data_IF_834681099174
#
_entry.id   IF_834681099174
#
_cell.length_a   1.000
_cell.length_b   1.000
_cell.length_c   1.000
_cell.angle_alpha   90.00
_cell.angle_beta   90.00
_cell.angle_gamma   90.00
#
_symmetry.space_group_name_H-M   'P 1'
#
loop_
_entity.id
_entity.type
_entity.pdbx_description
1 polymer ?
#
# COMPACT_ATOMS: atom_id res chain seq x y z
N UNK A 1 2.62 -23.56 17.97
CA UNK A 1 1.68 -22.36 18.57
C UNK A 1 2.58 -22.60 19.80
N UNK A 2 2.03 -23.55 20.44
CA UNK A 2 2.85 -24.04 21.54
C UNK A 2 3.64 -23.41 22.57
N UNK A 3 4.92 -23.50 22.04
CA UNK A 3 5.96 -22.88 22.42
C UNK A 3 5.43 -20.94 22.68
N UNK A 4 5.14 -20.77 21.71
CA UNK A 4 4.51 -19.22 21.61
C UNK A 4 4.01 -18.82 22.84
N UNK A 5 2.96 -19.64 23.06
CA UNK A 5 2.27 -19.33 24.39
C UNK A 5 2.52 -19.34 25.93
N UNK A 6 3.10 -20.74 25.66
CA UNK A 6 4.02 -20.61 26.89
C UNK A 6 5.61 -20.16 27.13
N UNK A 7 5.80 -19.31 25.91
CA UNK A 7 6.64 -18.10 26.12
C UNK A 7 6.19 -16.47 25.91
N UNK A 8 5.07 -16.58 26.00
CA UNK A 8 4.64 -15.18 25.96
C UNK A 8 5.25 -13.62 26.29
N UNK A 9 5.64 -13.06 25.65
CA UNK A 9 5.86 -11.27 26.06
C UNK A 9 4.95 -10.30 25.63
N UNK A 10 5.34 -9.21 26.42
CA UNK A 10 4.04 -8.30 26.02
C UNK A 10 3.70 -7.94 24.57
N UNK A 11 4.52 -8.12 23.82
CA UNK A 11 4.46 -7.62 22.69
C UNK A 11 3.68 -9.51 21.69
N UNK A 12 3.53 -10.41 22.61
CA UNK A 12 3.70 -12.22 22.07
C UNK A 12 2.06 -11.92 22.87
N UNK A 13 1.43 -11.11 23.67
CA UNK A 13 0.02 -10.96 24.48
C UNK A 13 -0.95 -10.31 23.34
N UNK A 14 0.06 -8.84 22.94
CA UNK A 14 -0.96 -7.98 22.26
C UNK A 14 -1.65 -9.15 21.13
N UNK A 15 -0.80 -9.77 20.35
CA UNK A 15 -0.57 -10.30 19.07
C UNK A 15 -1.81 -10.87 19.15
N UNK A 16 -1.56 -12.03 20.31
CA UNK A 16 -2.89 -12.67 20.38
C UNK A 16 -4.14 -12.06 20.81
N UNK A 17 -3.98 -11.25 21.40
CA UNK A 17 -5.27 -10.13 21.87
C UNK A 17 -5.75 -9.76 20.64
N UNK A 18 -4.84 -9.51 19.52
CA UNK A 18 -5.75 -8.26 18.32
C UNK A 18 -5.75 -8.84 17.42
N UNK A 19 -4.65 -9.62 16.57
CA UNK A 19 -4.61 -10.83 15.23
C UNK A 19 -4.60 -12.28 15.62
N UNK A 20 -4.49 -12.74 16.85
CA UNK A 20 -5.22 -14.03 16.90
C UNK A 20 -6.28 -13.97 17.75
N UNK A 21 -7.26 -12.78 17.87
CA UNK A 21 -8.58 -13.24 18.30
C UNK A 21 -9.57 -13.81 17.54
N UNK A 22 -9.75 -14.71 18.40
CA UNK A 22 -11.15 -15.91 17.73
C UNK A 22 -11.64 -17.13 18.89
N UNK A 23 -11.93 -17.98 18.33
CA UNK A 23 -12.96 -18.84 19.22
C UNK A 23 -11.48 -19.99 19.21
N UNK A 24 -10.33 -19.48 18.60
CA UNK A 24 -9.25 -20.67 18.60
C UNK A 24 -7.79 -19.70 18.06
N UNK A 25 -7.06 -20.55 18.53
CA UNK A 25 -5.28 -19.97 17.82
C UNK A 25 -5.56 -19.81 15.87
N UNK A 26 -6.13 -20.11 15.33
CA UNK A 26 -6.68 -20.46 13.98
C UNK A 26 -5.80 -19.38 13.12
N UNK A 27 -6.64 -18.38 13.59
CA UNK A 27 -6.02 -16.76 12.60
C UNK A 27 -4.67 -15.96 12.77
N UNK A 28 -4.14 -17.06 14.41
CA UNK A 28 -2.91 -16.73 13.99
C UNK A 28 -1.97 -17.51 13.22
N UNK A 29 -2.33 -18.74 13.40
CA UNK A 29 -1.85 -20.22 12.55
C UNK A 29 -1.77 -19.37 10.62
N UNK A 30 -3.14 -19.10 10.31
CA UNK A 30 -3.09 -18.75 8.75
C UNK A 30 -2.20 -17.54 8.75
N UNK A 31 -2.42 -16.72 9.23
CA UNK A 31 -1.48 -15.14 9.15
C UNK A 31 -0.05 -15.43 9.36
N UNK A 32 0.31 -16.32 9.99
CA UNK A 32 1.83 -17.04 10.29
C UNK A 32 2.41 -17.77 9.04
N UNK A 33 1.66 -18.32 8.51
CA UNK A 33 1.62 -19.44 7.29
C UNK A 33 1.50 -18.44 5.74
N UNK A 34 0.48 -17.51 6.24
CA UNK A 34 0.69 -16.72 4.93
C UNK A 34 2.04 -15.62 4.70
N UNK A 35 2.22 -15.27 5.86
CA UNK A 35 3.30 -14.32 5.97
C UNK A 35 4.59 -15.31 5.48
N UNK A 36 4.58 -16.42 5.71
CA UNK A 36 5.80 -17.57 5.51
C UNK A 36 5.77 -17.69 3.98
N UNK A 37 4.57 -17.56 3.42
CA UNK A 37 4.74 -17.85 1.92
C UNK A 37 4.91 -16.68 1.35
N UNK A 38 4.78 -15.38 2.24
CA UNK A 38 5.10 -14.34 1.19
C UNK A 38 6.91 -13.87 1.21
N UNK A 39 7.47 -14.31 2.62
CA UNK A 39 8.96 -14.35 2.89
C UNK A 39 9.42 -15.05 2.26
N UNK A 40 9.45 -15.96 1.70
CA UNK A 40 9.89 -17.42 0.63
C UNK A 40 10.12 -16.59 -0.65
N UNK A 41 9.11 -15.52 -1.08
CA UNK A 41 9.36 -15.48 -2.15
C UNK A 41 10.54 -14.05 -2.33
N UNK A 42 11.09 -13.92 -1.18
CA UNK A 42 12.25 -12.78 -0.77
C UNK A 42 13.45 -13.52 -1.14
N UNK A 43 14.39 -13.12 -2.16
CA UNK A 43 15.37 -13.50 -1.74
C UNK A 43 16.72 -13.61 -0.68
N UNK A 44 16.48 -12.83 -0.10
CA UNK A 44 17.43 -12.20 1.27
C UNK A 44 16.39 -12.07 2.32
N UNK A 45 15.55 -13.19 3.31
CA UNK A 45 14.67 -13.19 3.95
C UNK A 45 15.09 -12.62 5.35
N UNK A 46 16.55 -12.88 5.25
CA UNK A 46 16.92 -11.92 7.17
C UNK A 46 17.34 -10.72 6.98
N UNK A 47 17.22 -10.05 5.73
CA UNK A 47 17.62 -8.83 5.14
C UNK A 47 16.17 -8.14 5.39
N UNK A 48 15.40 -8.87 5.01
CA UNK A 48 13.89 -8.18 4.53
C UNK A 48 13.16 -8.50 6.06
N UNK A 49 13.21 -8.99 7.08
CA UNK A 49 12.79 -9.21 8.40
C UNK A 49 13.96 -8.25 9.21
N UNK A 50 14.77 -8.63 9.30
CA UNK A 50 15.42 -6.94 10.00
C UNK A 50 15.29 -5.64 9.53
N UNK A 51 14.77 -5.49 8.32
CA UNK A 51 14.01 -3.90 7.78
C UNK A 51 12.50 -3.67 8.46
N UNK A 52 12.01 -5.02 8.03
CA UNK A 52 10.28 -4.82 8.92
C UNK A 52 11.00 -4.79 10.52
N UNK A 53 11.37 -5.47 11.01
CA UNK A 53 11.80 -5.15 12.60
C UNK A 53 12.62 -3.57 12.98
N UNK A 54 13.55 -3.16 11.80
CA UNK A 54 13.93 -1.44 11.99
C UNK A 54 12.74 -0.79 11.74
N UNK A 55 11.55 -0.86 10.79
CA UNK A 55 10.41 0.58 11.08
C UNK A 55 9.82 0.39 12.45
N UNK A 56 9.31 -1.30 12.99
CA UNK A 56 8.47 -1.39 13.78
C UNK A 56 9.13 -0.91 15.24
N UNK A 57 10.38 -0.72 15.40
CA UNK A 57 11.52 -0.33 16.42
C UNK A 57 11.40 1.02 16.75
N UNK A 58 11.34 1.83 15.42
CA UNK A 58 11.52 2.95 15.11
C UNK A 58 10.65 3.99 13.89
N UNK A 59 9.22 3.70 14.25
CA UNK A 59 7.72 4.15 13.85
C UNK A 59 8.11 5.78 13.29
N UNK A 60 8.24 6.30 12.33
CA UNK A 60 8.50 7.72 12.06
C UNK A 60 7.27 8.10 13.31
N UNK A 61 7.50 9.90 12.82
CA UNK A 61 6.73 10.97 13.88
C UNK A 61 5.71 11.26 13.39
N UNK A 62 5.49 10.92 11.89
CA UNK A 62 4.51 11.50 10.50
C UNK A 62 4.51 10.47 9.81
N UNK A 63 2.89 10.10 9.63
CA UNK A 63 2.46 8.90 8.64
C UNK A 63 3.04 9.29 7.25
N UNK A 64 3.12 10.54 6.84
CA UNK A 64 3.87 10.78 5.59
C UNK A 64 4.70 10.31 5.39
N UNK A 65 5.81 10.24 6.45
CA UNK A 65 7.13 9.60 6.07
C UNK A 65 6.82 8.07 6.24
N UNK A 66 5.81 7.30 6.48
CA UNK A 66 6.05 6.08 6.41
C UNK A 66 5.83 5.68 4.86
N UNK A 67 6.09 4.10 4.83
CA UNK A 67 6.03 3.19 3.47
C UNK A 67 4.77 4.05 3.19
N UNK A 68 3.85 3.18 4.33
CA UNK A 68 2.36 3.65 3.92
C UNK A 68 1.68 5.02 3.31
N UNK A 69 1.93 5.71 4.25
CA UNK A 69 1.55 7.39 4.11
C UNK A 69 1.92 7.90 2.58
N UNK A 70 3.42 7.79 2.13
CA UNK A 70 3.78 7.67 1.21
C UNK A 70 2.86 7.23 -0.43
N UNK A 71 2.72 6.07 -0.08
CA UNK A 71 1.79 5.00 -0.80
C UNK A 71 0.35 6.13 -1.49
N UNK A 72 -0.36 6.43 -0.10
CA UNK A 72 -1.19 7.01 0.01
C UNK A 72 -1.90 8.50 -0.39
N UNK A 73 -0.61 9.03 0.07
CA UNK A 73 -0.48 10.86 -0.67
C UNK A 73 -0.53 10.35 -2.16
N UNK A 74 0.75 9.67 -2.55
CA UNK A 74 0.81 9.39 -3.74
C UNK A 74 -0.82 8.79 -4.63
N UNK A 75 -1.14 7.88 -4.03
CA UNK A 75 -2.55 7.81 -4.93
C UNK A 75 -2.91 8.82 -4.96
N UNK A 76 -3.40 9.72 -3.91
CA UNK A 76 -4.90 10.83 -3.39
C UNK A 76 -4.18 11.93 -4.86
N UNK A 77 -2.69 12.37 -5.12
CA UNK A 77 -2.35 12.69 -5.77
C UNK A 77 -2.28 12.78 -7.44
N UNK A 78 -2.09 11.15 -7.59
CA UNK A 78 -2.49 11.24 -9.14
C UNK A 78 -4.35 11.02 -9.23
N UNK A 79 -5.18 10.45 -8.24
CA UNK A 79 -6.50 10.69 -8.67
C UNK A 79 -6.61 12.47 -8.64
N UNK A 80 -6.29 12.99 -7.65
CA UNK A 80 -6.83 14.58 -8.00
C UNK A 80 -6.52 14.90 -9.30
N UNK A 81 -4.70 14.57 -9.75
CA UNK A 81 -4.72 15.03 -10.64
C UNK A 81 -5.53 15.06 -12.30
N UNK A 82 -5.89 13.70 -11.87
CA UNK A 82 -6.67 12.77 -12.94
C UNK A 82 -8.10 13.37 -13.07
N UNK A 83 -8.78 13.62 -12.23
CA UNK A 83 -10.30 14.26 -12.30
C UNK A 83 -9.96 15.88 -12.82
N UNK A 84 -8.68 16.47 -11.92
CA UNK A 84 -8.55 17.60 -11.90
C UNK A 84 -8.68 18.03 -13.74
N UNK A 85 -7.93 17.16 -14.47
CA UNK A 85 -7.48 16.97 -15.84
C UNK A 85 -9.10 16.41 -16.78
N UNK A 86 -9.69 15.45 -15.95
CA UNK A 86 -10.98 15.28 -16.83
C UNK A 86 -11.95 16.74 -16.68
N UNK A 87 -12.26 17.12 -15.66
CA UNK A 87 -13.04 18.26 -15.31
C UNK A 87 -12.32 19.62 -16.39
N UNK A 88 -11.43 20.17 -16.31
CA UNK A 88 -10.99 20.91 -17.25
C UNK A 88 -11.03 20.51 -18.68
N UNK A 89 -10.92 19.72 -19.20
CA UNK A 89 -11.49 19.12 -20.17
C UNK A 89 -13.16 19.33 -20.69
N UNK A 90 -13.34 18.50 -19.43
CA UNK A 90 -14.96 18.90 -19.75
C UNK A 90 -15.57 20.28 -20.20
N UNK A 91 -14.96 21.12 -19.32
CA UNK A 91 -15.40 22.16 -19.19
C UNK A 91 -15.28 23.12 -20.33
N UNK A 92 -13.88 22.77 -20.87
CA UNK A 92 -13.74 23.20 -22.25
C UNK A 92 -14.13 22.64 -23.28
N UNK A 93 -14.72 21.56 -23.09
CA UNK A 93 -15.46 21.03 -24.56
C UNK A 93 -17.00 21.30 -24.38
N UNK A 94 -17.95 21.87 -23.48
CA UNK A 94 -19.19 22.62 -23.17
C UNK A 94 -19.14 24.02 -23.70
N UNK A 95 -17.82 24.79 -24.26
CA UNK A 95 -17.37 25.64 -24.93
C UNK A 95 -18.57 25.56 -25.78
N UNK A 96 -18.82 24.24 -26.54
CA UNK A 96 -19.61 24.10 -27.73
C UNK A 96 -21.30 23.81 -27.37
N UNK A 97 -21.33 24.55 -26.42
CA UNK A 97 -23.06 24.33 -26.18
C UNK A 97 -23.12 25.61 -24.69
N UNK A 98 -23.70 26.68 -25.38
CA UNK A 98 -24.19 27.67 -24.39
C UNK A 98 -24.66 27.53 -22.47
N UNK A 99 -25.63 26.82 -23.07
CA UNK A 99 -26.58 26.23 -21.96
C UNK A 99 -25.66 25.19 -20.74
N UNK A 100 -24.83 24.67 -21.83
CA UNK A 100 -24.12 23.65 -20.36
C UNK A 100 -22.65 24.41 -20.06
N UNK A 101 -22.29 25.62 -20.69
CA UNK A 101 -21.35 26.28 -20.67
C UNK A 101 -21.80 27.15 -19.20
N UNK A 102 -22.67 28.22 -19.34
CA UNK A 102 -23.30 28.58 -18.50
C UNK A 102 -23.69 27.83 -17.05
N UNK A 103 -24.45 26.64 -17.35
CA UNK A 103 -25.11 26.10 -16.14
C UNK A 103 -24.07 25.11 -15.33
N UNK A 104 -23.16 24.59 -16.01
CA UNK A 104 -22.20 23.48 -15.78
C UNK A 104 -20.48 23.80 -15.75
N UNK A 105 -20.02 24.39 -16.55
CA UNK A 105 -18.47 24.75 -16.77
C UNK A 105 -17.89 25.55 -15.77
N UNK A 106 -19.07 26.42 -14.78
CA UNK A 106 -18.22 27.06 -13.60
C UNK A 106 -18.05 25.86 -12.64
N UNK A 107 -19.10 25.16 -12.22
CA UNK A 107 -18.76 24.04 -10.95
C UNK A 107 -17.77 22.85 -11.28
N UNK A 108 -17.89 22.61 -13.08
CA UNK A 108 -16.28 21.68 -13.11
C UNK A 108 -15.08 22.48 -12.72
N UNK A 109 -14.60 23.84 -13.51
CA UNK A 109 -13.45 24.72 -13.11
C UNK A 109 -13.37 24.81 -11.43
N UNK A 110 -14.44 25.19 -10.90
CA UNK A 110 -14.25 25.50 -9.86
C UNK A 110 -13.92 24.09 -8.80
N UNK A 111 -14.41 22.96 -9.08
CA UNK A 111 -14.11 21.91 -8.37
C UNK A 111 -12.51 20.95 -8.82
N UNK A 112 -12.48 21.57 -10.36
CA UNK A 112 -10.80 21.42 -10.96
C UNK A 112 -9.71 22.36 -10.15
N UNK A 113 -9.79 23.38 -9.60
CA UNK A 113 -9.28 24.25 -8.85
C UNK A 113 -8.97 24.01 -7.59
N UNK A 114 -10.07 22.87 -6.82
CA UNK A 114 -9.87 22.69 -5.63
C UNK A 114 -8.91 21.33 -5.98
N UNK A 115 -9.09 20.61 -6.50
CA UNK A 115 -8.23 19.63 -6.57
C UNK A 115 -7.20 19.73 -7.04
N UNK A 116 -6.66 20.63 -8.34
CA UNK A 116 -5.30 21.31 -8.29
C UNK A 116 -4.50 21.60 -6.73
N UNK A 117 -5.63 22.48 -5.87
CA UNK A 117 -4.79 22.41 -4.38
C UNK A 117 -4.89 21.71 -3.92
N UNK A 118 -5.79 20.44 -4.11
CA UNK A 118 -5.59 18.87 -2.87
C UNK A 118 -3.97 18.51 -3.19
N UNK A 119 -3.79 17.91 -5.03
CA UNK A 119 -2.54 17.85 -5.27
C UNK A 119 -1.67 18.67 -4.96
N UNK A 120 -1.10 19.82 -5.05
CA UNK A 120 -0.31 20.58 -4.09
C UNK A 120 0.01 20.60 -2.65
N UNK A 121 -1.07 19.96 -1.93
CA UNK A 121 -1.47 19.85 -0.50
C UNK A 121 -0.50 18.60 -0.23
N UNK A 122 -0.61 17.71 -1.15
CA UNK A 122 0.09 16.57 -0.72
C UNK A 122 1.27 16.46 -0.83
N UNK A 123 2.37 17.49 -1.29
CA UNK A 123 3.58 17.46 -1.20
C UNK A 123 3.96 18.37 -0.06
N UNK A 124 3.12 18.90 1.15
CA UNK A 124 3.35 19.68 1.94
C UNK A 124 3.01 19.12 3.53
N UNK A 125 2.25 18.01 3.16
CA UNK A 125 2.05 16.87 4.11
C UNK A 125 1.03 16.46 4.21
N UNK A 126 0.34 14.96 5.24
CA UNK A 126 -0.94 14.48 5.62
C UNK A 126 -1.91 15.27 5.55
N UNK A 127 -1.40 16.12 6.95
CA UNK A 127 -2.71 17.07 7.50
C UNK A 127 -2.94 18.55 6.62
N UNK A 128 -2.20 18.75 5.61
CA UNK A 128 -2.05 19.97 4.61
C UNK A 128 -3.18 19.45 3.45
N UNK A 129 -3.20 18.15 3.05
CA UNK A 129 -3.86 17.22 1.93
C UNK A 129 -5.30 17.10 2.49
N UNK A 130 -5.55 16.29 4.34
CA UNK A 130 -7.24 16.26 4.54
C UNK A 130 -7.52 17.61 4.49
N UNK A 131 -7.04 18.71 5.36
CA UNK A 131 -7.50 19.94 4.92
C UNK A 131 -8.31 20.42 3.99
N UNK A 132 -8.38 19.90 2.85
CA UNK A 132 -8.58 20.69 1.39
C UNK A 132 -10.07 19.82 1.45
N UNK A 133 -10.92 20.60 1.34
CA UNK A 133 -12.37 20.61 1.11
C UNK A 133 -12.79 20.85 -0.42
N UNK A 134 -13.45 19.62 -0.98
CA UNK A 134 -13.88 19.35 -2.56
C UNK A 134 -15.29 19.93 -2.81
N UNK A 135 -15.68 20.59 -3.10
CA UNK A 135 -17.07 21.12 -3.37
C UNK A 135 -17.77 20.32 -4.70
N UNK A 136 -18.78 19.18 -4.57
CA UNK A 136 -19.14 18.88 -5.66
C UNK A 136 -20.81 19.27 -5.42
N UNK A 137 -21.30 20.39 -5.72
CA UNK A 137 -22.75 21.27 -5.32
C UNK A 137 -23.41 20.25 -6.91
N UNK A 138 -24.93 20.63 -6.28
CA UNK A 138 -25.82 20.17 -7.51
C UNK A 138 -25.72 20.72 -8.29
N UNK A 139 -26.11 20.22 -9.90
CA UNK A 139 -25.77 20.80 -11.41
C UNK A 139 -27.07 21.21 -11.58
N UNK A 140 -27.13 22.61 -11.64
CA UNK A 140 -28.27 23.41 -12.36
C UNK A 140 -29.12 22.20 -13.05
N UNK A 141 -30.05 22.49 -13.72
CA UNK A 141 -31.32 21.98 -14.44
C UNK A 141 -30.65 22.50 -15.71
N UNK A 142 -30.66 21.84 -17.44
CA UNK A 142 -30.69 21.67 -18.33
C UNK A 142 -31.42 20.88 -18.71
N UNK A 143 -32.24 21.77 -19.84
CA UNK A 143 -33.30 20.59 -20.71
C UNK A 143 -32.54 19.53 -21.49
N UNK A 144 -33.15 18.49 -22.15
CA UNK A 144 -32.92 17.93 -22.93
C UNK A 144 -32.67 18.73 -24.48
N UNK A 145 -33.47 18.98 -24.84
CA UNK A 145 -33.29 20.01 -26.14
C UNK A 145 -32.02 20.40 -26.02
N UNK A 146 -31.46 21.32 -25.04
CA UNK A 146 -30.54 22.25 -25.26
C UNK A 146 -29.12 21.58 -24.88
N UNK A 147 -29.17 20.38 -23.94
CA UNK A 147 -28.07 19.55 -23.40
C UNK A 147 -27.57 18.43 -24.29
N UNK A 148 -28.45 17.67 -24.62
CA UNK A 148 -28.40 16.11 -25.76
C UNK A 148 -27.62 15.23 -24.94
N UNK A 149 -26.59 14.52 -25.59
CA UNK A 149 -26.04 13.37 -25.14
C UNK A 149 -24.84 14.22 -24.44
N UNK A 150 -24.34 15.14 -24.16
CA UNK A 150 -23.15 15.95 -24.24
C UNK A 150 -23.47 16.57 -22.77
N UNK A 151 -24.85 16.45 -22.25
CA UNK A 151 -25.57 16.94 -21.16
C UNK A 151 -25.29 15.30 -20.18
N UNK A 152 -25.73 14.42 -20.98
CA UNK A 152 -25.32 13.07 -20.13
C UNK A 152 -24.34 12.46 -19.99
N UNK A 153 -23.10 12.72 -20.77
CA UNK A 153 -22.00 12.58 -20.25
C UNK A 153 -20.91 13.43 -19.69
N UNK A 154 -21.21 14.70 -19.31
CA UNK A 154 -20.94 15.64 -18.60
C UNK A 154 -21.39 15.27 -17.07
N UNK A 155 -22.29 15.13 -16.91
CA UNK A 155 -22.88 14.75 -15.69
C UNK A 155 -22.25 13.15 -15.26
N UNK A 156 -22.26 12.35 -16.16
CA UNK A 156 -21.76 10.93 -15.55
C UNK A 156 -20.31 11.36 -15.39
N UNK A 157 -19.59 11.95 -16.13
CA UNK A 157 -18.07 12.50 -15.57
C UNK A 157 -18.10 13.13 -14.26
N UNK A 158 -19.23 14.06 -14.05
CA UNK A 158 -18.90 14.96 -12.76
C UNK A 158 -19.62 13.77 -11.69
N UNK A 159 -20.35 13.08 -11.45
CA UNK A 159 -20.90 11.92 -10.81
C UNK A 159 -19.89 10.78 -10.43
N UNK A 160 -19.07 10.46 -11.33
CA UNK A 160 -17.29 9.83 -11.27
C UNK A 160 -16.14 10.30 -10.48
N UNK A 161 -15.93 11.88 -10.88
CA UNK A 161 -14.80 12.26 -10.12
C UNK A 161 -16.01 12.63 -8.90
N UNK A 162 -16.70 13.00 -8.69
CA UNK A 162 -17.17 12.55 -6.81
C UNK A 162 -17.11 11.85 -6.01
N UNK A 163 -17.38 10.89 -6.75
CA UNK A 163 -17.61 9.57 -6.27
C UNK A 163 -15.48 8.81 -5.76
N UNK A 164 -14.89 9.59 -6.95
CA UNK A 164 -13.47 9.42 -6.66
C UNK A 164 -13.04 10.05 -5.63
N UNK A 165 -13.70 11.30 -5.47
CA UNK A 165 -13.03 12.46 -4.24
C UNK A 165 -13.49 11.63 -3.02
N UNK A 166 -14.91 11.01 -2.68
CA UNK A 166 -15.52 11.15 -1.81
C UNK A 166 -14.66 9.67 -1.32
N UNK A 167 -13.82 9.08 -1.50
CA UNK A 167 -12.87 7.75 -1.54
C UNK A 167 -11.55 8.19 -0.65
N UNK A 168 -11.21 9.77 -1.04
CA UNK A 168 -10.51 10.33 0.21
C UNK A 168 -10.69 10.29 1.12
N UNK A 169 -11.81 10.61 1.78
CA UNK A 169 -12.37 11.15 2.98
C UNK A 169 -12.10 9.70 3.93
N UNK A 170 -12.50 8.55 3.23
CA UNK A 170 -11.54 7.19 4.28
C UNK A 170 -10.18 7.41 4.30
N UNK A 171 -9.50 7.63 3.80
CA UNK A 171 -7.67 7.73 3.75
C UNK A 171 -7.25 8.83 4.45
N UNK A 172 -8.32 9.98 4.42
CA UNK A 172 -7.86 10.93 5.59
C UNK A 172 -9.02 10.65 6.76
N UNK A 173 -9.25 9.56 7.39
CA UNK A 173 -10.23 10.24 8.58
C UNK A 173 -9.48 10.25 9.99
N UNK A 174 -8.51 9.68 9.82
CA UNK A 174 -7.58 10.72 11.16
C UNK A 174 -6.81 11.27 10.83
N UNK A 175 -6.13 12.41 11.72
CA UNK A 175 -4.93 13.02 11.18
C UNK A 175 -3.59 12.27 11.29
N UNK A 176 -2.30 12.88 11.13
CA UNK A 176 -1.02 12.66 10.86
C UNK A 176 -1.10 11.62 12.05
N UNK A 177 -0.93 12.58 13.06
CA UNK A 177 -0.61 11.97 14.60
C UNK A 177 -1.45 10.82 15.26
N UNK A 178 -2.75 10.91 15.14
CA UNK A 178 -3.42 9.67 15.20
C UNK A 178 -2.99 8.36 14.46
N UNK A 179 -2.80 8.67 13.25
CA UNK A 179 -2.45 7.45 12.59
C UNK A 179 -1.37 6.77 12.79
N UNK A 180 -0.31 7.70 13.21
CA UNK A 180 1.20 7.17 13.69
C UNK A 180 1.06 6.68 15.39
N UNK A 181 0.08 7.09 16.38
CA UNK A 181 -0.19 6.35 17.45
C UNK A 181 -0.75 5.01 17.22
N UNK A 182 -1.73 4.74 16.00
CA UNK A 182 -2.53 3.82 15.96
C UNK A 182 -1.48 2.25 15.45
N UNK A 183 0.04 3.02 14.73
CA UNK A 183 1.48 2.40 14.36
C UNK A 183 1.58 1.80 15.40
N UNK A 184 1.88 2.77 16.52
CA UNK A 184 3.12 2.55 17.77
C UNK A 184 2.34 1.62 18.85
N UNK A 185 1.05 1.61 18.73
CA UNK A 185 0.32 0.90 19.66
C UNK A 185 0.44 -0.50 19.29
N UNK A 186 0.57 -0.69 18.33
CA UNK A 186 0.63 -2.10 17.27
C UNK A 186 1.69 -2.65 16.83
N UNK A 187 2.93 -1.69 17.24
CA UNK A 187 4.30 -2.07 17.13
C UNK A 187 4.94 -3.27 17.90
N UNK A 188 4.68 -3.35 18.85
CA UNK A 188 5.17 -4.86 19.80
C UNK A 188 4.22 -5.89 19.19
N UNK A 189 2.83 -6.00 18.94
CA UNK A 189 2.18 -7.34 18.17
C UNK A 189 2.90 -7.46 17.24
N UNK A 190 3.61 -6.37 16.18
CA UNK A 190 4.16 -6.46 14.58
C UNK A 190 5.15 -6.77 14.89
N UNK A 191 6.32 -7.03 16.21
CA UNK A 191 7.37 -7.41 16.55
C UNK A 191 7.21 -8.81 16.32
N UNK A 192 6.54 -9.23 17.62
CA UNK A 192 5.86 -10.52 17.93
C UNK A 192 5.59 -11.25 16.68
N UNK A 193 5.05 -10.08 16.05
CA UNK A 193 4.50 -11.70 14.52
C UNK A 193 5.67 -11.71 13.40
N UNK A 194 6.38 -10.82 13.59
CA UNK A 194 7.66 -11.12 12.60
C UNK A 194 8.75 -12.18 13.16
N UNK A 195 8.44 -11.92 14.51
CA UNK A 195 9.42 -13.09 15.42
C UNK A 195 9.01 -14.44 15.05
N UNK A 196 7.63 -14.44 15.13
CA UNK A 196 7.06 -15.77 15.45
C UNK A 196 6.88 -16.44 14.03
N UNK A 197 7.11 -15.70 12.94
CA UNK A 197 7.37 -15.90 11.33
C UNK A 197 8.31 -16.35 10.95
N UNK A 198 9.29 -15.66 11.68
CA UNK A 198 10.57 -16.15 11.42
C UNK A 198 11.08 -17.38 12.09
N UNK A 199 10.91 -17.61 13.76
CA UNK A 199 11.05 -18.91 14.07
C UNK A 199 10.07 -20.22 13.52
N UNK A 200 9.34 -19.82 12.82
CA UNK A 200 8.71 -20.81 12.02
C UNK A 200 9.22 -21.22 11.11
N UNK A 201 9.61 -20.20 9.76
CA UNK A 201 10.20 -20.61 8.58
C UNK A 201 11.53 -20.89 8.88
N UNK A 202 12.32 -20.85 9.93
CA UNK A 202 13.82 -21.61 10.87
C UNK A 202 13.45 -22.78 10.65
N UNK A 203 12.29 -23.11 11.46
CA UNK A 203 11.91 -24.71 12.43
C UNK A 203 11.55 -25.73 11.48
N UNK A 204 10.65 -25.08 10.48
CA UNK A 204 10.36 -25.51 9.13
C UNK A 204 11.34 -26.29 8.10
N UNK A 205 12.25 -25.20 7.82
CA UNK A 205 13.79 -25.51 6.90
C UNK A 205 14.31 -26.36 7.28
N UNK A 206 14.21 -26.21 9.12
CA UNK A 206 14.88 -27.48 9.34
C UNK A 206 14.71 -28.93 9.03
N UNK A 207 13.00 -28.87 9.39
CA UNK A 207 12.12 -30.67 9.34
C UNK A 207 12.32 -31.00 8.01
N UNK A 208 12.21 -29.67 6.91
CA UNK A 208 12.53 -30.15 5.79
C UNK A 208 13.82 -30.45 5.11
N UNK A 209 14.82 -29.99 5.61
CA UNK A 209 15.86 -30.77 5.48
C UNK A 209 16.48 -32.37 6.64
N UNK A 210 15.86 -32.42 7.56
CA UNK A 210 15.83 -33.76 8.64
C UNK A 210 15.31 -34.90 7.60
N UNK A 211 14.27 -34.48 6.68
CA UNK A 211 13.42 -35.21 5.71
C UNK A 211 13.67 -34.81 4.66
N UNK A 212 14.91 -34.55 4.23
CA UNK A 212 15.53 -34.77 2.98
C UNK A 212 14.72 -34.02 1.51
N UNK A 213 14.04 -33.21 2.25
CA UNK A 213 12.86 -32.68 1.20
C UNK A 213 13.48 -30.78 1.01
N UNK A 214 12.97 -30.89 -0.48
CA UNK A 214 12.73 -29.14 -0.41
C UNK A 214 11.93 -28.82 -1.39
N UNK A 215 11.09 -27.59 -1.77
CA UNK A 215 10.70 -26.94 -2.78
C UNK A 215 11.78 -26.27 -3.30
N UNK A 216 10.81 -25.66 -4.56
CA UNK A 216 10.70 -24.70 -5.57
C UNK A 216 12.07 -23.53 -4.53
N UNK A 217 11.37 -22.82 -3.68
CA UNK A 217 11.82 -21.58 -2.84
C UNK A 217 13.41 -22.29 -2.54
N UNK A 218 12.99 -23.03 -1.56
CA UNK A 218 14.38 -23.70 -1.10
C UNK A 218 15.70 -23.81 -2.13
N UNK A 219 15.46 -24.55 -3.31
CA UNK A 219 16.48 -24.41 -4.07
C UNK A 219 17.21 -23.14 -4.86
N UNK A 220 15.80 -22.28 -4.78
CA UNK A 220 16.38 -20.53 -5.19
C UNK A 220 17.07 -20.14 -4.39
N UNK A 221 16.75 -20.26 -3.02
CA UNK A 221 17.57 -19.67 -1.64
C UNK A 221 18.37 -19.77 -1.61
N UNK A 222 19.22 -21.81 -1.70
CA UNK A 222 20.41 -22.24 -1.39
C UNK A 222 21.00 -21.87 -3.26
N UNK A 223 20.50 -21.88 -3.96
CA UNK A 223 21.60 -21.31 -5.30
C UNK A 223 22.11 -19.63 -4.94
N UNK A 224 21.15 -19.23 -4.40
CA UNK A 224 21.60 -17.45 -4.03
C UNK A 224 22.77 -17.39 -2.76
N UNK A 225 22.87 -18.85 -1.91
CA UNK A 225 23.71 -18.52 -0.78
C UNK A 225 25.02 -19.81 -1.42
N UNK A 226 24.90 -20.79 -2.37
CA UNK A 226 26.01 -20.89 -3.01
C UNK A 226 26.68 -20.38 -4.23
N UNK A 227 26.11 -19.21 -4.56
CA UNK A 227 26.57 -18.51 -5.61
C UNK A 227 27.03 -17.07 -5.50
N UNK A 228 26.22 -16.34 -4.26
CA UNK A 228 26.53 -15.18 -3.95
C UNK A 228 27.19 -15.12 -2.73
N UNK A 229 28.17 -14.92 -2.33
CA UNK A 229 29.13 -14.22 -0.87
C UNK A 229 28.61 -13.53 -0.27
N UNK A 230 29.13 -13.46 1.07
CA UNK A 230 28.65 -12.59 2.09
C UNK A 230 29.04 -11.17 1.84
N UNK A 231 29.58 -10.74 0.87
CA UNK A 231 30.42 -9.39 0.68
C UNK A 231 28.88 -8.98 -0.36
N UNK A 232 28.06 -9.68 -0.81
CA UNK A 232 27.49 -9.47 -2.37
C UNK A 232 27.95 -9.92 -3.57
N UNK A 233 29.20 -10.51 -3.44
CA UNK A 233 29.75 -10.65 -5.16
C UNK A 233 29.94 -12.19 -4.97
N UNK A 234 30.67 -12.41 -6.17
CA UNK A 234 30.14 -13.65 -7.49
C UNK A 234 31.15 -14.58 -6.24
N UNK A 235 30.60 -16.17 -5.84
CA UNK A 235 31.62 -16.91 -5.17
C UNK A 235 32.61 -17.45 -6.45
N UNK A 236 33.33 -18.53 -6.32
CA UNK A 236 34.32 -18.89 -6.93
C UNK A 236 33.02 -20.23 -7.73
N UNK A 237 32.11 -21.20 -7.04
CA UNK A 237 31.24 -21.72 -7.71
C UNK A 237 30.15 -20.68 -8.76
N UNK A 238 30.36 -19.60 -8.88
CA UNK A 238 29.02 -18.59 -9.48
C UNK A 238 29.98 -18.45 -10.84
N UNK A 239 31.71 -18.14 -10.53
CA UNK A 239 32.00 -18.12 -11.48
C UNK A 239 32.59 -19.12 -12.28
N UNK A 240 32.95 -20.05 -11.77
CA UNK A 240 32.51 -21.67 -12.57
C UNK A 240 31.70 -21.98 -13.19
N UNK A 241 30.42 -21.46 -12.84
CA UNK A 241 29.59 -22.11 -13.77
C UNK A 241 28.93 -20.84 -14.39
N UNK A 242 28.81 -19.30 -14.13
CA UNK A 242 29.12 -18.44 -15.40
C UNK A 242 29.64 -18.29 -16.29
N UNK A 243 30.87 -19.22 -16.08
CA UNK A 243 32.14 -19.33 -17.53
C UNK A 243 31.60 -20.67 -18.21
N UNK A 244 30.50 -21.47 -17.70
CA UNK A 244 30.26 -22.08 -19.21
C UNK A 244 28.20 -21.57 -19.76
N UNK A 245 28.43 -20.91 -19.91
CA UNK A 245 27.34 -19.73 -20.31
C UNK A 245 27.93 -18.61 -21.73
N UNK A 246 27.93 -18.85 -22.37
CA UNK A 246 28.65 -17.51 -22.84
C UNK A 246 27.35 -16.14 -23.16
N UNK A 247 25.68 -16.53 -22.73
CA UNK A 247 24.40 -15.83 -23.10
C UNK A 247 23.88 -16.71 -22.47
N UNK A 248 23.16 -15.73 -21.72
CA UNK A 248 22.01 -16.08 -20.37
C UNK A 248 20.06 -15.45 -21.33
N UNK A 249 19.44 -16.20 -21.69
CA UNK A 249 17.69 -15.48 -22.01
C UNK A 249 17.03 -15.79 -21.24
N UNK A 250 16.60 -15.25 -20.33
CA UNK A 250 15.72 -15.04 -19.36
C UNK A 250 13.97 -14.80 -19.81
#
# INVERSE_FOLDING_TARGET
LDDFYDCLTPGGTLLADTLGAGRDDSALEDLVLELHAKLQAQPYEDKWLEAQRAFWRAVPDKIEDTPYGKILLNEVRRKARHCKNLLQRAAQEMCANDALNQKYAPAFLDASYQLEALEGKTAEGWDAARGVTIAFPRLAAVKDSDGGEMKARMKSLWDNCKETVKGFAEIFSASSDEAVEDLRTMASAMLALIDLTADFSRRYNEEKRRRNSADFSDQEHEAIRLLIGEDGAPTELARIVSARYREIMV
#
